data_IF_584726662095
#
_entry.id   IF_584726662095
#
_cell.length_a   1.000
_cell.length_b   1.000
_cell.length_c   1.000
_cell.angle_alpha   90.00
_cell.angle_beta   90.00
_cell.angle_gamma   90.00
#
_symmetry.space_group_name_H-M   'P 1'
#
loop_
_entity.id
_entity.type
_entity.pdbx_description
1 polymer ?
#
# COMPACT_ATOMS: atom_id res chain seq x y z
N UNK A 1 16.70 -20.33 16.31
CA UNK A 1 16.74 -18.69 15.95
C UNK A 1 15.60 -17.96 16.44
N UNK A 2 15.18 -17.13 17.17
CA UNK A 2 13.64 -16.64 17.49
C UNK A 2 12.89 -16.34 16.08
N UNK A 3 11.92 -17.30 16.03
CA UNK A 3 10.92 -16.95 14.97
C UNK A 3 9.85 -16.04 15.67
N UNK A 4 9.43 -15.36 14.56
CA UNK A 4 8.19 -14.72 14.93
C UNK A 4 6.88 -15.44 15.40
N UNK A 5 6.22 -15.32 16.79
CA UNK A 5 5.36 -16.22 17.21
C UNK A 5 4.08 -16.05 15.93
N UNK A 6 3.45 -17.29 16.12
CA UNK A 6 2.21 -17.71 15.20
C UNK A 6 1.24 -16.87 15.96
N UNK A 7 0.92 -16.27 17.30
CA UNK A 7 0.21 -15.70 17.77
C UNK A 7 0.16 -13.88 17.39
N UNK A 8 1.64 -13.60 16.92
CA UNK A 8 1.74 -12.29 16.75
C UNK A 8 1.29 -12.41 14.71
N UNK A 9 1.45 -13.00 13.84
CA UNK A 9 1.11 -13.39 12.79
C UNK A 9 -0.17 -13.05 12.33
N UNK A 10 -1.07 -13.71 13.47
CA UNK A 10 -2.39 -13.89 13.19
C UNK A 10 -2.83 -12.44 13.64
N UNK A 11 -2.27 -11.58 14.75
CA UNK A 11 -2.92 -10.84 14.57
C UNK A 11 -2.57 -9.36 14.10
N UNK A 12 -1.84 -9.90 12.95
CA UNK A 12 -1.40 -8.90 12.07
C UNK A 12 -2.16 -8.72 10.70
N UNK A 13 -2.92 -10.45 10.55
CA UNK A 13 -3.78 -10.48 9.75
C UNK A 13 -5.02 -10.03 10.17
N UNK A 14 -5.81 -9.93 11.32
CA UNK A 14 -6.98 -9.31 11.93
C UNK A 14 -6.74 -8.12 11.86
N UNK A 15 -5.93 -7.09 12.33
CA UNK A 15 -5.46 -6.02 11.80
C UNK A 15 -5.31 -5.37 10.65
N UNK A 16 -5.08 -6.14 9.39
CA UNK A 16 -4.93 -5.78 7.98
C UNK A 16 -6.64 -6.29 7.28
N UNK A 17 -7.48 -6.28 8.03
CA UNK A 17 -8.61 -6.86 7.78
C UNK A 17 -9.26 -5.45 7.88
N UNK A 18 -9.04 -4.04 8.74
CA UNK A 18 -9.20 -3.22 8.86
C UNK A 18 -8.68 -2.11 8.08
N UNK A 19 -7.92 -2.34 7.22
CA UNK A 19 -7.65 -1.73 5.71
C UNK A 19 -8.11 -1.40 4.45
N UNK A 20 -9.01 -0.43 4.16
CA UNK A 20 -9.36 -0.07 2.73
C UNK A 20 -9.41 -1.08 1.81
N UNK A 21 -10.30 -1.40 0.71
CA UNK A 21 -9.96 -2.22 -0.25
C UNK A 21 -9.60 -4.05 -0.07
N UNK A 22 -9.77 -4.30 1.30
CA UNK A 22 -10.33 -5.87 1.16
C UNK A 22 -11.54 -6.24 0.58
N UNK A 23 -11.03 -7.16 -0.37
CA UNK A 23 -11.94 -8.10 -0.98
C UNK A 23 -11.53 -9.42 -0.77
N UNK A 24 -12.57 -10.28 -1.16
CA UNK A 24 -11.91 -11.72 -1.41
C UNK A 24 -12.31 -11.78 -2.76
N UNK A 25 -11.06 -12.17 -3.21
CA UNK A 25 -11.02 -12.18 -4.73
C UNK A 25 -12.13 -13.82 -4.77
N UNK A 26 -12.86 -13.17 -6.01
CA UNK A 26 -13.86 -14.33 -6.03
C UNK A 26 -13.42 -16.01 -6.64
N UNK A 27 -12.05 -15.53 -6.97
CA UNK A 27 -11.59 -16.80 -7.42
C UNK A 27 -10.15 -17.27 -6.53
N UNK A 28 -9.80 -16.82 -5.58
CA UNK A 28 -9.02 -17.12 -4.73
C UNK A 28 -9.29 -17.41 -2.90
N UNK A 29 -8.58 -18.25 -2.54
CA UNK A 29 -8.72 -18.41 -1.26
C UNK A 29 -8.42 -17.14 -0.15
N UNK A 30 -7.81 -16.11 -1.23
CA UNK A 30 -6.70 -14.95 -0.68
C UNK A 30 -7.32 -13.70 -0.23
N UNK A 31 -7.13 -13.22 0.61
CA UNK A 31 -7.61 -11.54 1.05
C UNK A 31 -7.27 -10.85 0.43
N UNK A 32 -7.73 -10.15 -0.94
CA UNK A 32 -6.94 -8.77 -1.58
C UNK A 32 -7.15 -7.37 -0.86
N UNK A 33 -5.91 -7.53 -0.16
CA UNK A 33 -6.22 -5.80 0.47
C UNK A 33 -6.34 -4.53 -0.07
N UNK A 34 -5.73 -4.71 -1.59
CA UNK A 34 -5.26 -3.79 -2.43
C UNK A 34 -5.12 -4.44 -3.39
N UNK A 35 -5.88 -3.94 -4.82
CA UNK A 35 -5.49 -4.37 -6.60
C UNK A 35 -4.27 -4.91 -6.47
N UNK A 36 -4.21 -5.86 -6.66
CA UNK A 36 -2.67 -6.54 -6.38
C UNK A 36 -1.50 -7.19 -5.56
N UNK A 37 -2.37 -6.49 -4.17
CA UNK A 37 -1.40 -7.07 -2.87
C UNK A 37 -2.53 -7.87 -1.85
N UNK A 38 -2.17 -9.21 -1.77
CA UNK A 38 -1.95 -10.15 -0.61
C UNK A 38 -1.51 -11.13 0.37
N UNK A 39 -2.29 -10.87 1.97
CA UNK A 39 -1.35 -11.20 2.50
C UNK A 39 -0.93 -12.12 2.27
N UNK A 40 0.06 -12.41 3.32
CA UNK A 40 0.91 -13.74 3.61
C UNK A 40 0.34 -14.48 4.59
N UNK A 41 -0.14 -15.99 4.36
CA UNK A 41 -0.02 -16.53 5.47
C UNK A 41 1.02 -17.37 6.06
N UNK A 42 1.39 -17.97 7.31
CA UNK A 42 2.11 -18.39 7.57
C UNK A 42 1.95 -19.95 8.18
N UNK A 43 0.62 -20.17 8.29
CA UNK A 43 -0.37 -20.96 9.29
C UNK A 43 0.30 -21.85 8.74
N UNK A 44 0.82 -23.14 8.91
CA UNK A 44 1.27 -24.25 8.45
C UNK A 44 2.79 -24.44 8.08
N UNK A 45 3.82 -23.43 8.67
CA UNK A 45 5.20 -22.94 7.86
C UNK A 45 5.61 -23.80 8.21
N UNK A 46 5.58 -25.29 8.98
CA UNK A 46 6.26 -26.04 9.77
C UNK A 46 5.91 -27.85 8.49
N UNK A 47 4.92 -27.49 7.60
CA UNK A 47 4.68 -28.46 6.67
C UNK A 47 4.94 -28.19 5.09
N UNK A 48 5.91 -27.54 5.30
CA UNK A 48 6.33 -27.24 3.45
C UNK A 48 7.60 -25.82 3.76
N UNK A 49 8.43 -25.95 4.21
CA UNK A 49 9.74 -25.48 4.53
C UNK A 49 9.94 -24.56 3.48
N UNK A 50 10.52 -25.49 2.08
CA UNK A 50 10.33 -25.06 1.01
C UNK A 50 9.63 -23.88 0.33
N UNK A 51 8.20 -23.98 -0.02
CA UNK A 51 7.64 -22.94 -0.10
C UNK A 51 7.87 -21.37 1.03
N UNK A 52 8.09 -21.56 2.81
CA UNK A 52 8.08 -20.49 2.70
C UNK A 52 9.01 -19.89 3.17
N UNK A 53 10.57 -20.63 2.82
CA UNK A 53 11.70 -20.16 2.31
C UNK A 53 12.02 -19.08 1.09
N UNK A 54 11.36 -19.38 0.19
CA UNK A 54 10.74 -18.76 -1.15
C UNK A 54 10.43 -17.46 -0.88
N UNK A 55 9.21 -17.40 0.02
CA UNK A 55 8.58 -16.32 0.43
C UNK A 55 9.13 -15.30 1.10
N UNK A 56 10.52 -15.66 1.35
CA UNK A 56 11.29 -14.95 2.05
C UNK A 56 12.42 -14.05 1.07
N UNK A 57 12.45 -14.77 -0.17
CA UNK A 57 13.07 -13.84 -1.35
C UNK A 57 12.88 -13.10 -1.66
N UNK A 58 13.58 -11.53 -1.78
CA UNK A 58 13.06 -10.40 -1.90
C UNK A 58 13.04 -10.44 -3.70
N UNK A 59 13.09 -9.38 -4.16
CA UNK A 59 12.96 -9.45 -6.10
C UNK A 59 14.25 -9.19 -6.40
N UNK A 60 15.21 -8.99 -5.72
CA UNK A 60 16.99 -9.10 -5.76
C UNK A 60 17.19 -9.92 -5.19
N UNK A 61 16.95 -11.13 -5.40
CA UNK A 61 17.33 -12.42 -5.25
C UNK A 61 18.33 -12.53 -3.71
N UNK A 62 18.01 -11.52 -2.87
CA UNK A 62 18.39 -11.74 -1.69
C UNK A 62 17.01 -12.36 -0.71
N UNK A 63 17.11 -12.06 0.69
CA UNK A 63 16.19 -12.82 1.54
C UNK A 63 16.06 -12.03 2.75
N UNK A 64 14.66 -11.43 3.11
CA UNK A 64 14.23 -11.22 4.50
C UNK A 64 15.38 -11.43 5.54
N UNK A 65 15.78 -10.26 6.42
CA UNK A 65 16.23 -11.52 7.49
C UNK A 65 14.97 -12.48 8.39
N UNK A 66 16.08 -13.53 9.03
CA UNK A 66 15.14 -14.24 9.81
C UNK A 66 14.33 -14.04 11.12
N UNK A 67 14.23 -12.33 11.02
CA UNK A 67 13.66 -11.39 12.26
C UNK A 67 12.69 -10.93 11.70
N UNK A 68 12.40 -10.69 10.09
CA UNK A 68 12.00 -9.71 9.31
C UNK A 68 10.93 -11.10 8.68
N UNK A 69 9.01 -10.44 8.85
CA UNK A 69 8.33 -11.33 7.95
C UNK A 69 7.61 -10.60 6.80
N UNK A 70 7.76 -11.19 5.45
CA UNK A 70 6.93 -10.71 5.03
C UNK A 70 5.49 -11.04 5.40
N UNK A 71 4.61 -10.10 5.49
CA UNK A 71 2.68 -9.53 5.79
C UNK A 71 2.10 -9.86 4.45
N UNK A 72 3.08 -9.08 3.68
CA UNK A 72 1.84 -9.35 2.38
C UNK A 72 2.54 -9.46 1.27
N UNK A 73 2.47 -9.73 -0.04
CA UNK A 73 3.00 -9.97 -1.13
C UNK A 73 2.43 -9.27 -2.51
N UNK A 74 3.17 -9.08 -3.11
CA UNK A 74 2.31 -8.02 -4.58
C UNK A 74 2.56 -9.11 -5.44
N UNK A 75 1.28 -8.73 -6.55
CA UNK A 75 1.48 -8.90 -7.79
C UNK A 75 1.85 -8.26 -8.88
N UNK A 76 2.83 -8.97 -9.77
CA UNK A 76 2.91 -8.15 -11.28
C UNK A 76 3.95 -6.55 -10.94
N UNK A 77 4.78 -7.06 -10.03
CA UNK A 77 4.82 -5.07 -9.58
C UNK A 77 4.07 -4.27 -8.94
N UNK A 78 2.92 -4.33 -8.86
CA UNK A 78 2.09 -3.25 -8.61
C UNK A 78 1.36 -3.54 -6.71
N UNK A 79 2.10 -4.11 -6.55
CA UNK A 79 1.30 -4.44 -4.77
C UNK A 79 2.00 -4.03 -4.16
N UNK A 80 1.67 -3.97 -2.51
CA UNK A 80 2.82 -3.02 -1.36
C UNK A 80 2.96 -4.45 -0.93
N UNK A 81 4.32 -4.69 -0.59
CA UNK A 81 4.94 -5.31 0.67
C UNK A 81 4.97 -4.67 1.91
N UNK A 82 4.81 -5.48 2.42
CA UNK A 82 4.51 -4.92 3.91
C UNK A 82 5.98 -5.90 4.95
N UNK A 83 6.88 -5.78 5.25
CA UNK A 83 7.48 -6.47 5.94
C UNK A 83 8.03 -6.59 7.12
N UNK A 84 7.64 -6.76 8.29
CA UNK A 84 7.52 -6.56 9.66
C UNK A 84 8.98 -7.50 10.35
N UNK A 85 9.74 -6.64 10.79
CA UNK A 85 11.25 -6.83 11.18
C UNK A 85 11.18 -6.63 12.84
N UNK A 86 11.07 -7.65 13.65
CA UNK A 86 11.08 -7.31 15.07
C UNK A 86 12.69 -6.86 15.32
N UNK A 87 13.90 -6.78 14.39
CA UNK A 87 15.20 -6.34 14.90
C UNK A 87 15.44 -4.71 14.25
N UNK A 88 14.64 -4.43 13.63
CA UNK A 88 15.06 -2.83 12.52
C UNK A 88 13.84 -2.32 13.64
N UNK A 89 15.15 -0.96 14.24
CA UNK A 89 14.35 0.29 14.99
C UNK A 89 13.08 1.14 14.40
N UNK A 90 13.62 1.84 12.45
CA UNK A 90 13.23 2.20 11.96
C UNK A 90 12.62 1.97 10.66
N UNK A 91 11.07 2.29 10.79
CA UNK A 91 10.39 2.48 9.46
C UNK A 91 10.96 3.11 8.26
N UNK A 92 11.74 2.34 7.50
CA UNK A 92 11.94 3.35 6.12
C UNK A 92 11.38 2.39 4.85
N UNK A 93 11.66 3.12 3.90
CA UNK A 93 10.92 3.00 2.86
C UNK A 93 12.22 2.33 2.00
N UNK A 94 12.58 1.37 2.20
CA UNK A 94 14.10 0.61 1.27
C UNK A 94 13.90 -0.49 0.35
N UNK A 95 14.21 0.45 -0.74
CA UNK A 95 13.62 -0.55 -2.55
C UNK A 95 12.56 -1.19 -2.54
N UNK A 96 11.55 -0.16 -1.95
CA UNK A 96 10.24 -0.55 -2.34
C UNK A 96 9.74 -1.35 -1.86
N UNK A 97 9.92 -1.19 -0.03
CA UNK A 97 9.36 -2.35 0.78
C UNK A 97 8.45 -1.45 1.65
N UNK A 98 7.60 -1.58 2.48
CA UNK A 98 7.71 -1.14 4.25
C UNK A 98 7.99 -1.61 4.99
N UNK A 99 8.88 -1.39 5.35
CA UNK A 99 9.86 -2.09 6.59
C UNK A 99 8.92 -1.69 7.95
N UNK A 100 8.23 -2.57 9.08
CA UNK A 100 7.49 -1.82 9.68
C UNK A 100 8.19 -2.56 11.22
N UNK A 101 8.87 -1.47 11.68
CA UNK A 101 9.10 -1.68 13.22
C UNK A 101 9.08 -2.77 14.22
N UNK A 102 9.90 -3.49 15.16
CA UNK A 102 9.73 -4.62 16.02
C UNK A 102 8.41 -3.93 16.78
N UNK A 103 7.22 -4.13 17.33
CA UNK A 103 6.30 -3.96 18.10
C UNK A 103 5.24 -4.57 18.20
N UNK A 104 3.90 -4.20 19.02
CA UNK A 104 2.85 -4.97 18.89
C UNK A 104 2.16 -4.43 17.80
N UNK A 105 1.74 -5.63 16.92
CA UNK A 105 1.21 -5.78 16.09
C UNK A 105 0.10 -4.28 15.41
N UNK A 106 -0.79 -4.01 16.67
CA UNK A 106 -1.52 -2.69 16.70
C UNK A 106 -1.10 -1.17 16.62
N UNK A 107 -0.11 -1.15 17.62
CA UNK A 107 1.15 -0.11 17.53
C UNK A 107 1.54 0.39 16.48
N UNK A 108 2.12 -0.84 15.71
CA UNK A 108 2.64 -0.87 14.10
C UNK A 108 1.77 -0.19 12.93
N UNK A 109 0.48 -1.01 13.20
CA UNK A 109 -0.17 -1.17 11.91
C UNK A 109 -1.31 0.33 12.09
N UNK A 110 -1.80 0.70 13.38
CA UNK A 110 -2.67 1.27 13.68
C UNK A 110 -2.26 3.07 13.05
N UNK A 111 -1.41 3.26 13.21
CA UNK A 111 -0.85 4.75 12.28
C UNK A 111 -1.01 4.27 10.70
N UNK A 112 -0.61 3.39 10.05
CA UNK A 112 -1.20 3.23 8.87
C UNK A 112 -2.47 2.67 8.24
N UNK A 113 -3.18 2.02 9.27
CA UNK A 113 -4.59 1.98 9.20
C UNK A 113 -5.24 3.50 9.13
N UNK A 114 -5.33 4.10 10.04
CA UNK A 114 -5.66 5.38 10.48
C UNK A 114 -5.45 6.32 8.73
N UNK A 115 -3.78 6.19 8.42
CA UNK A 115 -4.01 7.02 7.27
C UNK A 115 -4.52 6.47 5.90
N UNK A 116 -4.63 5.50 5.77
CA UNK A 116 -5.90 4.72 4.70
C UNK A 116 -7.20 5.32 5.07
N UNK A 117 -7.55 5.11 6.10
CA UNK A 117 -8.82 5.27 6.87
C UNK A 117 -9.15 6.79 6.40
N UNK A 118 -8.24 7.61 6.91
CA UNK A 118 -8.35 9.17 6.42
C UNK A 118 -8.13 9.19 4.88
N UNK A 119 -8.11 8.84 4.03
CA UNK A 119 -7.71 8.72 3.02
C UNK A 119 -6.08 9.20 2.21
N UNK A 120 -5.38 9.09 3.21
CA UNK A 120 -4.29 10.55 3.13
C UNK A 120 -3.41 9.02 2.06
N UNK A 121 -3.30 8.05 2.39
CA UNK A 121 -2.96 6.79 1.34
C UNK A 121 -4.25 5.83 1.40
N UNK A 122 -4.38 6.54 -0.15
CA UNK A 122 -5.62 5.30 -0.89
C UNK A 122 -4.96 4.57 -2.23
N UNK A 123 -5.55 3.80 -2.71
CA UNK A 123 -5.24 2.83 -3.96
C UNK A 123 -4.98 3.65 -5.06
N UNK A 124 -4.61 3.91 -5.88
CA UNK A 124 -3.90 4.10 -7.27
C UNK A 124 -4.06 2.74 -8.35
N UNK A 125 -4.24 2.96 -9.87
CA UNK A 125 -4.19 2.24 -10.49
C UNK A 125 -2.67 1.36 -10.08
N UNK A 126 -1.70 1.91 -9.47
CA UNK A 126 -0.25 1.58 -9.98
C UNK A 126 0.02 1.33 -8.17
N UNK A 127 -1.15 0.93 -7.79
CA UNK A 127 -0.51 0.73 -6.07
C UNK A 127 -1.33 1.58 -5.09
N UNK A 128 -0.78 1.85 -3.90
CA UNK A 128 -0.82 2.42 -2.82
C UNK A 128 -0.01 4.39 -2.63
N UNK A 129 -0.99 4.96 -3.13
CA UNK A 129 -0.50 6.76 -3.25
C UNK A 129 0.58 6.69 -1.73
N UNK A 130 1.64 6.82 -1.27
CA UNK A 130 2.54 6.98 -0.22
C UNK A 130 2.60 8.58 -0.09
N UNK A 131 2.60 9.22 -1.45
CA UNK A 131 3.32 10.26 -1.86
C UNK A 131 2.75 11.36 -0.98
N UNK A 132 1.87 11.39 -0.20
CA UNK A 132 1.26 12.16 0.21
C UNK A 132 2.02 13.69 1.30
N UNK A 133 2.95 13.20 1.97
CA UNK A 133 3.31 13.97 2.53
C UNK A 133 4.30 15.08 2.18
N UNK A 134 5.15 14.49 0.83
CA UNK A 134 5.75 14.49 0.25
C UNK A 134 5.61 15.88 -0.82
N UNK A 135 3.87 15.55 -1.35
CA UNK A 135 3.49 16.67 -2.74
C UNK A 135 2.92 17.52 -1.47
N UNK A 136 2.21 17.36 -0.21
CA UNK A 136 1.10 18.03 0.62
C UNK A 136 1.83 19.31 0.72
N UNK A 137 3.05 19.27 1.32
CA UNK A 137 4.11 19.78 2.18
C UNK A 137 4.96 20.75 1.20
N UNK A 138 4.92 20.24 0.42
CA UNK A 138 5.39 21.36 -1.04
C UNK A 138 4.55 22.67 -1.17
N UNK A 139 3.16 22.08 -1.16
CA UNK A 139 2.60 23.36 -1.89
C UNK A 139 2.51 23.67 -3.20
N UNK A 140 2.87 22.27 -4.21
CA UNK A 140 2.54 21.90 -5.42
C UNK A 140 3.73 22.98 -6.02
N UNK A 141 4.94 23.63 -5.23
CA UNK A 141 6.04 23.64 -5.42
C UNK A 141 7.31 22.95 -5.91
N UNK A 142 7.95 22.75 -6.86
CA UNK A 142 9.64 21.75 -6.90
C UNK A 142 10.44 23.04 -6.12
N UNK A 143 11.16 21.47 -5.85
CA UNK A 143 12.53 22.57 -4.84
C UNK A 143 13.09 23.49 -5.83
N UNK A 144 13.88 24.69 -5.08
CA UNK A 144 13.79 25.73 -5.82
C UNK A 144 15.31 25.20 -6.64
N UNK A 145 16.34 24.62 -5.59
CA UNK A 145 17.84 24.32 -6.08
C UNK A 145 17.52 23.25 -7.28
N UNK A 146 16.28 22.68 -7.72
CA UNK A 146 16.47 21.67 -8.98
C UNK A 146 16.75 22.55 -10.19
N UNK A 147 17.45 22.02 -11.01
CA UNK A 147 17.66 22.07 -12.22
C UNK A 147 16.20 21.96 -13.11
N UNK A 148 16.06 23.13 -14.19
CA UNK A 148 14.59 23.19 -15.03
C UNK A 148 14.12 22.13 -15.65
N UNK A 149 15.02 21.34 -16.29
CA UNK A 149 14.56 19.70 -16.28
C UNK A 149 13.83 18.95 -15.49
N UNK A 150 14.78 19.02 -14.26
CA UNK A 150 14.12 18.20 -12.97
C UNK A 150 12.97 19.12 -12.20
N UNK A 151 12.72 20.67 -12.15
CA UNK A 151 11.56 20.86 -11.51
C UNK A 151 10.54 20.63 -12.62
N UNK A 152 10.42 20.76 -13.63
CA UNK A 152 9.58 19.91 -14.97
C UNK A 152 9.26 19.00 -14.89
N UNK A 153 10.22 18.03 -14.46
CA UNK A 153 9.73 16.33 -14.22
C UNK A 153 8.96 16.41 -12.91
N UNK A 154 9.46 17.09 -12.09
CA UNK A 154 9.00 17.01 -10.55
C UNK A 154 7.21 17.65 -10.57
N UNK A 155 7.27 18.69 -11.71
CA UNK A 155 5.75 19.52 -11.71
C UNK A 155 4.66 18.26 -12.45
N UNK A 156 5.08 17.94 -13.38
CA UNK A 156 4.27 16.58 -14.58
C UNK A 156 4.24 15.55 -12.90
N UNK A 157 4.74 14.95 -12.11
CA UNK A 157 4.56 13.87 -11.61
C UNK A 157 3.59 14.67 -10.19
N UNK A 158 3.96 15.75 -9.42
CA UNK A 158 2.73 16.58 -8.76
C UNK A 158 0.98 16.72 -9.65
N UNK A 159 1.26 16.78 -10.63
CA UNK A 159 -0.13 17.24 -11.71
C UNK A 159 -0.88 15.57 -11.03
N UNK A 160 0.02 14.92 -11.66
CA UNK A 160 -0.78 13.15 -11.69
C UNK A 160 -1.13 13.26 -10.55
N UNK A 161 -0.57 13.10 -9.25
CA UNK A 161 -0.73 12.88 -7.92
C UNK A 161 -1.78 14.04 -7.39
N UNK A 162 -1.89 15.39 -7.78
CA UNK A 162 -2.93 16.13 -7.22
C UNK A 162 -4.43 15.92 -8.17
N UNK A 163 -3.94 15.04 -9.36
CA UNK A 163 -5.62 14.74 -10.08
C UNK A 163 -5.77 13.16 -9.08
N UNK A 164 -4.97 12.33 -9.58
CA UNK A 164 -5.83 11.26 -8.19
C UNK A 164 -5.81 11.31 -7.11
N UNK A 165 -5.49 12.05 -5.97
CA UNK A 165 -6.00 12.79 -4.71
C UNK A 165 -7.64 13.37 -4.98
N UNK A 166 -8.24 13.49 -6.40
CA UNK A 166 -9.14 13.80 -6.37
C UNK A 166 -10.28 12.67 -6.31
N UNK A 167 -9.87 11.94 -6.24
CA UNK A 167 -10.49 10.27 -6.33
C UNK A 167 -11.00 10.18 -4.71
N UNK A 168 -10.32 10.75 -3.70
CA UNK A 168 -11.08 11.13 -2.29
C UNK A 168 -12.66 11.62 -2.91
N UNK A 169 -12.85 12.49 -3.33
CA UNK A 169 -14.12 12.57 -3.63
C UNK A 169 -15.36 11.62 -4.06
N UNK A 170 -14.87 10.73 -4.93
CA UNK A 170 -15.60 9.40 -5.15
C UNK A 170 -15.74 8.40 -4.18
N UNK A 171 -15.03 8.47 -2.98
CA UNK A 171 -15.03 7.67 -2.14
C UNK A 171 -15.93 8.06 -1.37
N UNK A 172 -15.95 9.39 -0.69
CA UNK A 172 -16.95 10.28 0.20
C UNK A 172 -18.03 10.38 -0.89
N UNK A 173 -18.38 9.80 -1.67
CA UNK A 173 -19.67 10.31 -2.61
C UNK A 173 -20.04 8.61 -2.43
N UNK A 174 -19.45 7.58 -2.76
CA UNK A 174 -19.94 6.68 -2.34
C UNK A 174 -20.12 6.13 -1.05
N UNK A 175 -19.84 6.97 -0.17
CA UNK A 175 -19.99 6.21 1.51
C UNK A 175 -18.72 6.06 2.24
N UNK A 176 -17.67 6.08 1.97
CA UNK A 176 -16.94 5.78 2.77
C UNK A 176 -16.62 7.06 4.15
N UNK A 177 -16.63 6.77 4.68
CA UNK A 177 -16.63 7.41 6.32
C UNK A 177 -15.28 7.37 7.18
N UNK A 178 -14.36 8.23 6.93
CA UNK A 178 -13.15 8.51 7.42
C UNK A 178 -13.30 8.77 9.14
N UNK A 179 -14.30 8.57 9.67
CA UNK A 179 -14.35 8.54 11.04
C UNK A 179 -14.47 7.19 11.59
N UNK A 180 -14.58 6.21 10.78
CA UNK A 180 -14.92 4.80 11.12
C UNK A 180 -14.69 3.64 10.37
N UNK A 181 -14.10 2.80 11.31
CA UNK A 181 -13.80 1.57 9.95
C UNK A 181 -14.83 0.69 9.78
N UNK A 182 -16.47 0.62 10.03
CA UNK A 182 -17.51 0.43 9.53
C UNK A 182 -17.71 0.80 7.96
N UNK A 183 -18.01 -0.22 7.03
CA UNK A 183 -18.27 0.14 5.62
C UNK A 183 -19.24 -0.70 5.19
N UNK A 184 -20.19 -0.92 6.17
CA UNK A 184 -21.41 -1.20 5.56
C UNK A 184 -22.58 -0.24 4.79
N UNK A 185 -21.94 0.94 4.68
CA UNK A 185 -22.71 2.02 3.78
C UNK A 185 -21.44 2.32 2.15
N UNK A 186 -20.58 1.49 2.08
CA UNK A 186 -19.67 2.08 1.23
C UNK A 186 -20.09 1.21 0.01
N UNK A 187 -20.73 1.96 -1.16
CA UNK A 187 -21.05 1.49 -2.02
C UNK A 187 -19.51 1.18 -3.12
N UNK A 188 -19.43 0.02 -3.06
CA UNK A 188 -17.83 -0.13 -3.19
C UNK A 188 -17.99 -0.99 -4.87
N UNK A 189 -18.84 -1.13 -6.08
CA UNK A 189 -19.18 -1.73 -7.07
C UNK A 189 -18.92 -0.19 -8.03
N UNK A 190 -19.75 0.78 -7.36
CA UNK A 190 -20.31 1.85 -7.83
C UNK A 190 -18.69 3.29 -7.87
N UNK A 191 -18.12 3.01 -6.71
CA UNK A 191 -16.74 3.27 -6.35
C UNK A 191 -15.58 2.14 -7.64
N UNK A 192 -15.55 1.73 -7.52
CA UNK A 192 -14.47 0.74 -8.61
C UNK A 192 -14.55 1.13 -9.78
N UNK A 193 -16.13 1.35 -10.67
CA UNK A 193 -16.83 1.87 -11.65
C UNK A 193 -16.13 3.47 -12.24
N UNK A 194 -16.58 4.03 -11.18
CA UNK A 194 -16.54 5.81 -11.11
C UNK A 194 -14.47 6.14 -10.83
N UNK A 195 -13.88 5.01 -9.96
CA UNK A 195 -12.35 5.47 -10.06
C UNK A 195 -11.76 5.00 -10.99
N UNK A 196 -12.14 4.03 -11.96
CA UNK A 196 -11.69 3.27 -13.18
C UNK A 196 -11.85 4.55 -14.19
N UNK A 197 -13.02 4.90 -14.46
CA UNK A 197 -13.71 6.00 -15.17
C UNK A 197 -12.48 7.24 -15.16
N UNK A 198 -12.84 7.82 -14.03
CA UNK A 198 -11.86 9.13 -13.37
C UNK A 198 -10.48 8.56 -13.92
N UNK A 199 -9.77 7.40 -13.27
CA UNK A 199 -8.24 7.36 -13.92
C UNK A 199 -7.98 7.56 -15.54
N UNK A 200 -8.45 6.72 -16.33
CA UNK A 200 -8.85 6.40 -17.68
C UNK A 200 -8.95 8.16 -18.43
N UNK A 201 -9.70 8.97 -17.68
CA UNK A 201 -10.36 10.00 -18.50
C UNK A 201 -9.20 11.07 -17.76
N UNK A 202 -9.18 10.99 -16.75
CA UNK A 202 -8.15 11.88 -16.56
C UNK A 202 -6.60 11.98 -15.51
N UNK A 203 -6.41 11.01 -15.27
CA UNK A 203 -4.82 10.64 -15.02
C UNK A 203 -4.16 9.77 -15.09
N UNK A 204 -4.55 8.63 -16.56
CA UNK A 204 -3.41 8.25 -17.35
C UNK A 204 -3.62 9.15 -18.43
N UNK A 205 -3.77 10.12 -19.10
CA UNK A 205 -3.62 10.84 -19.80
C UNK A 205 -2.75 11.79 -19.11
N UNK A 206 -2.37 12.45 -18.14
CA UNK A 206 -1.25 12.95 -17.40
C UNK A 206 -0.30 12.18 -17.43
N UNK A 207 -0.23 10.94 -16.73
CA UNK A 207 0.79 9.89 -16.85
C UNK A 207 1.62 9.78 -18.21
N UNK A 208 1.14 9.62 -19.23
CA UNK A 208 1.10 9.57 -20.68
C UNK A 208 1.91 10.56 -21.25
N UNK A 209 2.36 11.95 -20.34
CA UNK A 209 2.35 13.27 -20.59
C UNK A 209 4.10 13.09 -19.50
N UNK A 210 3.43 13.00 -18.35
CA UNK A 210 4.94 12.78 -17.38
C UNK A 210 6.17 11.83 -18.15
N UNK A 211 5.51 10.56 -18.88
CA UNK A 211 6.57 9.28 -19.11
C UNK A 211 7.35 10.03 -20.08
N UNK A 212 7.29 10.91 -20.73
CA UNK A 212 7.66 11.86 -21.79
C UNK A 212 8.15 13.09 -21.87
N UNK A 213 8.44 13.55 -20.29
CA UNK A 213 9.07 14.61 -20.05
C UNK A 213 10.21 14.27 -19.73
#
# INVERSE_FOLDING_TARGET
MPQVPQATIRKFMELMTMLPYMDVADHYLELEIQPSTYPMSYVGEQLDVGYFESQRELYNDDFTAPCALRLTFGEGSYGTEFIYDTKTTNSEDQDGYFHLSGGQPREVLEPFISKCQQLLYFGIAEGLDFRYEFYHDSGGHPPVDWEEHFQRQWLASYNVWAAARKMKDIYLDCGWNVNTSDRSGFRSDEFIERRATYWTKVVQPLLDIEERT
#
